data_IF_409639478865
#
_entry.id   IF_409639478865
#
_cell.length_a   1.000
_cell.length_b   1.000
_cell.length_c   1.000
_cell.angle_alpha   90.00
_cell.angle_beta   90.00
_cell.angle_gamma   90.00
#
_symmetry.space_group_name_H-M   'P 1'
#
loop_
_entity.id
_entity.type
_entity.pdbx_description
1 polymer ?
#
# COMPACT_ATOMS: atom_id res chain seq x y z
N UNK A 1 -20.63 -37.89 2.67
CA UNK A 1 -21.04 -37.52 1.24
C UNK A 1 -23.03 -37.26 1.53
N UNK A 2 -23.32 -37.23 2.98
CA UNK A 2 -24.36 -37.52 3.48
C UNK A 2 -25.61 -36.86 3.09
N UNK A 3 -25.06 -34.99 3.39
CA UNK A 3 -25.78 -33.51 2.95
C UNK A 3 -25.06 -32.90 2.13
N UNK A 4 -25.20 -32.53 1.38
CA UNK A 4 -24.72 -31.39 0.04
C UNK A 4 -24.55 -30.18 0.44
N UNK A 5 -24.44 -29.97 1.60
CA UNK A 5 -24.86 -28.29 2.66
C UNK A 5 -23.79 -27.60 2.17
N UNK A 6 -24.29 -26.42 0.91
CA UNK A 6 -23.46 -25.45 0.29
C UNK A 6 -23.03 -24.36 1.44
N UNK A 7 -23.98 -24.31 2.17
CA UNK A 7 -24.00 -23.04 2.87
C UNK A 7 -24.53 -23.60 4.58
N UNK A 8 -23.81 -23.38 6.12
CA UNK A 8 -24.09 -23.30 7.27
C UNK A 8 -24.39 -22.22 8.17
N UNK A 9 -25.60 -22.15 8.36
CA UNK A 9 -26.16 -21.30 8.73
C UNK A 9 -25.48 -21.46 10.74
N UNK A 10 -24.96 -20.47 10.71
CA UNK A 10 -24.10 -20.33 12.46
C UNK A 10 -25.45 -19.38 13.25
N UNK A 11 -25.89 -20.15 14.35
CA UNK A 11 -26.86 -19.25 15.09
C UNK A 11 -26.37 -19.70 16.51
N UNK A 12 -26.67 -18.36 17.27
CA UNK A 12 -26.70 -18.63 18.79
C UNK A 12 -27.44 -19.36 19.48
N UNK A 13 -27.29 -18.85 21.24
CA UNK A 13 -28.00 -19.86 22.05
C UNK A 13 -29.53 -19.33 21.84
N UNK A 14 -30.21 -18.07 21.39
CA UNK A 14 -31.62 -17.60 21.02
C UNK A 14 -32.09 -18.51 19.84
N UNK A 15 -31.45 -19.05 18.93
CA UNK A 15 -31.55 -19.18 17.40
C UNK A 15 -31.27 -17.93 16.57
N UNK A 16 -30.93 -17.17 16.57
CA UNK A 16 -31.10 -16.00 15.94
C UNK A 16 -29.60 -16.40 14.96
N UNK A 17 -29.85 -15.71 13.35
CA UNK A 17 -28.69 -16.14 12.82
C UNK A 17 -27.08 -14.91 13.03
N UNK A 18 -26.44 -15.56 13.19
CA UNK A 18 -24.78 -14.76 13.90
C UNK A 18 -23.70 -14.55 12.36
N UNK A 19 -24.13 -16.06 11.60
CA UNK A 19 -23.11 -16.33 10.46
C UNK A 19 -23.74 -16.98 9.57
N UNK A 20 -22.07 -17.32 8.58
CA UNK A 20 -22.62 -18.18 6.94
C UNK A 20 -21.62 -18.52 7.06
N UNK A 21 -21.16 -20.00 6.96
CA UNK A 21 -20.35 -20.48 6.48
C UNK A 21 -20.09 -21.27 5.41
N UNK A 22 -19.60 -21.13 4.03
CA UNK A 22 -19.91 -21.35 2.84
C UNK A 22 -18.91 -22.42 2.15
N UNK A 23 -19.35 -23.25 1.75
CA UNK A 23 -18.54 -24.39 1.11
C UNK A 23 -16.90 -23.36 0.04
N UNK A 24 -18.15 -22.50 -0.87
CA UNK A 24 -16.60 -22.13 -1.20
C UNK A 24 -15.52 -21.09 -0.55
N UNK A 25 -15.94 -20.55 1.00
CA UNK A 25 -14.56 -20.28 1.31
C UNK A 25 -13.33 -21.27 2.05
N UNK A 26 -14.14 -22.60 2.04
CA UNK A 26 -13.43 -23.57 2.51
C UNK A 26 -12.34 -23.85 1.39
N UNK A 27 -13.21 -24.09 0.51
CA UNK A 27 -12.03 -24.29 -0.91
C UNK A 27 -10.98 -23.24 -0.99
N UNK A 28 -11.37 -21.93 -1.02
CA UNK A 28 -10.87 -21.10 -1.47
C UNK A 28 -9.42 -20.80 -0.87
N UNK A 29 -9.79 -20.93 0.72
CA UNK A 29 -8.43 -21.61 1.69
C UNK A 29 -7.97 -22.31 1.21
N UNK A 30 -8.39 -23.32 0.69
CA UNK A 30 -7.44 -24.70 0.70
C UNK A 30 -6.47 -24.62 -0.66
N UNK A 31 -7.26 -23.65 -1.57
CA UNK A 31 -6.92 -23.18 -2.88
C UNK A 31 -5.59 -22.47 -2.65
N UNK A 32 -5.69 -21.69 -1.55
CA UNK A 32 -4.57 -20.34 -1.30
C UNK A 32 -4.44 -20.38 0.46
N UNK A 33 -3.10 -21.40 0.53
CA UNK A 33 -2.75 -21.48 1.96
C UNK A 33 -2.00 -20.74 2.52
N UNK A 34 -1.46 -20.06 1.10
CA UNK A 34 -0.47 -18.53 1.28
C UNK A 34 -1.67 -17.40 1.89
N UNK A 35 -2.51 -17.08 1.62
CA UNK A 35 -3.34 -16.26 1.67
C UNK A 35 -3.10 -15.32 2.78
N UNK A 36 -2.82 -13.88 2.30
CA UNK A 36 -2.44 -13.01 3.11
C UNK A 36 -4.05 -12.66 4.05
N UNK A 37 -4.20 -12.72 5.19
CA UNK A 37 -5.49 -13.04 5.77
C UNK A 37 -5.11 -12.07 7.64
N UNK A 38 -6.15 -11.78 8.01
CA UNK A 38 -6.58 -10.94 9.23
C UNK A 38 -6.50 -12.26 10.59
N UNK A 39 -6.58 -12.19 11.54
CA UNK A 39 -6.68 -12.76 13.09
C UNK A 39 -8.54 -13.40 12.64
N UNK A 40 -9.54 -12.94 11.93
CA UNK A 40 -11.18 -13.03 12.24
C UNK A 40 -10.62 -14.25 10.50
N UNK A 41 -9.85 -14.24 9.84
CA UNK A 41 -9.74 -15.04 8.58
C UNK A 41 -10.26 -14.25 7.62
N UNK A 42 -10.38 -13.10 7.47
CA UNK A 42 -10.44 -11.92 6.31
C UNK A 42 -9.49 -11.56 5.42
N UNK A 43 -9.47 -11.48 3.79
CA UNK A 43 -8.23 -10.73 3.53
C UNK A 43 -8.32 -9.55 3.63
N UNK A 44 -6.94 -8.86 3.85
CA UNK A 44 -5.87 -7.90 4.25
C UNK A 44 -6.38 -7.05 3.07
N UNK A 45 -6.59 -5.99 3.59
CA UNK A 45 -7.02 -4.73 2.71
C UNK A 45 -6.03 -3.40 3.08
N UNK A 46 -5.26 -2.56 2.19
CA UNK A 46 -5.16 -1.85 1.95
C UNK A 46 -5.34 -0.39 1.84
N UNK A 47 -5.11 0.91 2.14
CA UNK A 47 -5.96 2.14 0.87
C UNK A 47 -4.98 3.42 1.68
N UNK A 48 -4.97 4.47 0.31
CA UNK A 48 -4.18 5.35 0.25
C UNK A 48 -5.20 6.66 1.00
N UNK A 49 -4.52 7.40 1.81
CA UNK A 49 -4.95 8.91 1.78
C UNK A 49 -4.13 9.88 1.59
N UNK A 50 -4.54 11.02 1.54
CA UNK A 50 -3.65 12.23 1.37
C UNK A 50 -3.66 13.13 2.74
N UNK A 51 -3.39 14.69 3.10
CA UNK A 51 -3.07 15.06 3.85
C UNK A 51 -4.62 16.11 3.77
N UNK A 52 -4.32 17.18 4.74
CA UNK A 52 -5.46 17.89 5.49
C UNK A 52 -6.29 17.21 5.52
N UNK A 53 -7.21 18.17 5.68
CA UNK A 53 -9.08 17.80 6.57
C UNK A 53 -9.39 16.93 5.78
N UNK A 54 -9.83 16.89 3.88
CA UNK A 54 -10.09 15.73 3.24
C UNK A 54 -9.59 14.65 3.67
N UNK A 55 -8.03 14.27 3.51
CA UNK A 55 -7.69 13.34 3.67
C UNK A 55 -7.61 12.22 5.00
N UNK A 56 -8.15 13.43 6.06
CA UNK A 56 -8.85 13.12 7.14
C UNK A 56 -9.72 12.37 7.26
N UNK A 57 -10.61 12.71 6.61
CA UNK A 57 -12.07 12.72 7.06
C UNK A 57 -11.92 11.28 6.01
N UNK A 58 -11.53 10.92 4.97
CA UNK A 58 -10.99 9.66 3.99
C UNK A 58 -10.58 8.81 5.03
N UNK A 59 -9.23 9.08 5.98
CA UNK A 59 -9.11 8.29 6.78
C UNK A 59 -9.84 7.64 7.30
N UNK A 60 -10.77 8.38 8.40
CA UNK A 60 -11.83 8.03 9.01
C UNK A 60 -12.81 6.99 8.36
N UNK A 61 -12.91 7.42 7.46
CA UNK A 61 -14.14 5.96 6.65
C UNK A 61 -13.98 4.64 6.30
N UNK A 62 -12.23 4.84 5.43
CA UNK A 62 -11.50 3.49 5.48
C UNK A 62 -11.08 2.64 6.90
N UNK A 63 -10.91 3.66 7.97
CA UNK A 63 -10.58 2.73 8.83
C UNK A 63 -11.98 2.18 9.78
N UNK A 64 -13.44 2.77 9.22
CA UNK A 64 -14.52 2.41 10.14
C UNK A 64 -15.12 0.95 9.27
N UNK A 65 -14.45 1.49 7.50
CA UNK A 65 -14.46 0.14 6.78
C UNK A 65 -13.57 -0.88 6.95
N UNK A 66 -13.35 -0.77 7.85
CA UNK A 66 -12.08 -2.39 8.46
C UNK A 66 -10.87 -2.04 7.47
N UNK A 67 -9.90 -1.13 7.04
CA UNK A 67 -8.77 -1.10 6.43
C UNK A 67 -7.93 -1.65 7.57
N UNK A 68 -6.85 -2.89 7.14
CA UNK A 68 -5.88 -3.25 7.83
C UNK A 68 -4.43 -2.20 7.67
N UNK A 69 -4.51 -1.40 6.82
CA UNK A 69 -3.09 -0.56 6.75
C UNK A 69 -3.54 0.63 5.81
N UNK A 70 -3.32 2.10 6.66
CA UNK A 70 -3.49 3.03 5.89
C UNK A 70 -2.26 3.08 5.30
N UNK A 71 -1.91 3.93 4.01
CA UNK A 71 -1.54 4.97 3.15
C UNK A 71 -0.64 5.75 2.98
N UNK A 72 -0.41 6.88 3.78
CA UNK A 72 -0.23 8.43 3.69
C UNK A 72 1.13 8.37 2.59
N UNK A 73 0.66 9.04 1.55
CA UNK A 73 1.29 8.95 -0.08
C UNK A 73 1.09 10.10 -0.67
N UNK A 74 2.26 10.31 -0.35
CA UNK A 74 2.66 11.82 -0.80
C UNK A 74 4.43 11.65 -1.98
N UNK A 75 3.91 13.21 -2.46
CA UNK A 75 5.46 12.60 -3.77
C UNK A 75 6.77 13.03 -2.78
N UNK A 76 6.37 13.94 -1.57
CA UNK A 76 7.08 13.72 -0.44
C UNK A 76 6.76 14.13 1.12
N UNK A 77 7.03 13.14 1.68
CA UNK A 77 6.54 12.86 3.04
C UNK A 77 7.56 13.58 4.15
N UNK A 78 8.39 13.85 4.08
CA UNK A 78 9.15 15.38 4.82
C UNK A 78 8.77 16.10 4.83
N UNK A 79 7.38 16.36 5.23
CA UNK A 79 6.74 17.74 5.45
C UNK A 79 6.02 17.76 6.80
N UNK A 80 5.77 18.85 6.88
CA UNK A 80 4.94 19.30 8.25
C UNK A 80 3.36 18.87 8.55
N UNK A 81 2.88 19.10 7.26
CA UNK A 81 1.65 18.50 6.90
C UNK A 81 1.27 16.79 6.66
N UNK A 82 2.30 16.10 6.30
CA UNK A 82 2.15 14.41 6.37
C UNK A 82 2.59 14.36 8.05
N UNK A 83 3.40 15.00 8.73
CA UNK A 83 3.78 14.35 9.94
C UNK A 83 2.42 14.56 10.88
N UNK A 84 1.47 15.74 10.28
CA UNK A 84 0.74 16.38 11.11
C UNK A 84 -0.45 14.85 10.91
N UNK A 85 -0.61 14.45 9.71
CA UNK A 85 -1.74 13.44 9.16
C UNK A 85 -1.13 12.27 9.80
N UNK A 86 -0.08 11.68 9.79
CA UNK A 86 0.61 10.56 10.27
C UNK A 86 0.19 10.34 11.74
N UNK A 87 0.28 11.50 12.67
CA UNK A 87 0.07 12.05 13.85
C UNK A 87 -1.22 11.45 14.90
N UNK A 88 -2.11 12.20 13.30
CA UNK A 88 -3.76 12.35 13.22
C UNK A 88 -4.18 11.20 13.28
N UNK A 89 -3.67 10.22 12.35
CA UNK A 89 -4.53 9.13 11.74
C UNK A 89 -4.15 8.32 12.94
N UNK A 90 -2.80 8.34 13.67
CA UNK A 90 -2.62 7.42 14.41
C UNK A 90 -3.24 7.39 16.14
N UNK A 91 -3.83 8.57 16.03
CA UNK A 91 -4.58 8.78 16.78
C UNK A 91 -5.98 8.32 16.88
N UNK A 92 -6.30 8.07 15.62
CA UNK A 92 -7.82 7.57 15.15
C UNK A 92 -8.32 6.43 15.90
N UNK A 93 -6.66 5.40 15.48
CA UNK A 93 -6.94 4.09 15.65
C UNK A 93 -5.38 3.50 15.79
N UNK A 94 -5.02 2.59 16.60
CA UNK A 94 -4.40 1.70 17.63
C UNK A 94 -4.43 0.52 17.15
N UNK A 95 -5.44 -0.01 16.03
CA UNK A 95 -5.49 -0.99 15.60
C UNK A 95 -5.38 -1.33 14.20
N UNK A 96 -5.19 0.41 12.82
CA UNK A 96 -5.00 -0.07 12.20
C UNK A 96 -3.37 0.56 11.87
N UNK A 97 -2.88 -0.21 11.20
CA UNK A 97 -1.45 0.20 10.75
C UNK A 97 -1.12 1.99 9.98
N UNK A 98 -0.13 2.06 9.97
CA UNK A 98 0.36 3.38 9.32
C UNK A 98 1.33 3.20 8.68
N UNK A 99 1.28 3.68 7.10
CA UNK A 99 2.64 3.48 6.14
C UNK A 99 2.42 4.69 5.82
N UNK A 100 4.11 5.88 5.93
CA UNK A 100 3.64 6.92 5.76
C UNK A 100 5.17 7.04 4.69
N UNK A 101 4.59 8.06 3.68
CA UNK A 101 5.74 8.04 2.78
C UNK A 101 5.32 9.37 1.87
N UNK A 102 6.17 9.68 0.40
CA UNK A 102 7.53 9.18 0.38
C UNK A 102 8.26 9.45 0.63
N UNK A 103 9.50 9.34 1.27
CA UNK A 103 10.85 9.52 1.83
C UNK A 103 12.33 9.20 0.86
N UNK A 104 13.60 9.60 1.12
CA UNK A 104 14.51 9.06 0.34
C UNK A 104 15.60 9.34 1.63
N UNK A 105 15.65 9.96 2.20
CA UNK A 105 16.72 10.27 3.17
C UNK A 105 16.43 9.56 4.87
N UNK A 106 17.66 9.57 5.44
CA UNK A 106 17.61 9.10 6.98
C UNK A 106 16.86 10.04 7.69
N UNK A 107 16.75 11.18 7.57
CA UNK A 107 16.19 12.27 8.48
C UNK A 107 14.98 12.27 8.03
N UNK A 108 14.22 12.28 6.68
CA UNK A 108 13.11 12.18 6.65
C UNK A 108 12.55 10.79 7.03
N UNK A 109 13.36 9.71 6.98
CA UNK A 109 12.55 8.59 7.43
C UNK A 109 12.51 8.87 9.08
N UNK A 110 13.64 9.62 9.60
CA UNK A 110 13.37 9.31 11.29
C UNK A 110 12.13 10.44 11.69
N UNK A 111 11.85 11.18 10.98
CA UNK A 111 10.63 12.13 11.10
C UNK A 111 9.32 11.51 11.07
N UNK A 112 9.28 10.41 10.17
CA UNK A 112 7.83 10.04 9.79
C UNK A 112 7.66 8.94 11.17
N UNK A 113 8.70 8.46 11.41
CA UNK A 113 9.19 7.09 12.77
C UNK A 113 8.66 8.24 14.11
N UNK A 114 9.25 8.99 14.09
CA UNK A 114 8.93 9.94 15.41
C UNK A 114 7.41 10.46 15.34
N UNK A 115 6.71 10.63 13.80
CA UNK A 115 5.26 11.06 13.73
C UNK A 115 4.33 10.34 14.40
N UNK A 116 4.79 8.68 14.24
CA UNK A 116 4.10 7.77 14.54
C UNK A 116 3.68 6.81 14.02
N UNK A 117 4.78 7.05 12.47
CA UNK A 117 4.38 5.36 10.95
C UNK A 117 4.80 4.20 11.76
N UNK A 118 4.42 3.27 11.69
CA UNK A 118 4.38 1.70 11.21
C UNK A 118 5.42 1.06 10.56
N UNK A 119 5.66 1.50 9.32
CA UNK A 119 5.95 1.13 8.51
C UNK A 119 6.75 2.85 7.60
N UNK A 120 7.28 2.74 6.84
CA UNK A 120 8.35 4.04 5.65
C UNK A 120 8.00 3.55 4.48
N UNK A 121 7.53 4.51 3.58
CA UNK A 121 7.45 3.92 2.04
C UNK A 121 8.73 4.69 1.24
N UNK A 122 9.62 4.26 0.89
CA UNK A 122 10.90 5.06 0.24
C UNK A 122 10.90 5.04 -1.00
N UNK A 123 10.79 6.27 -1.83
CA UNK A 123 11.43 6.37 -3.23
C UNK A 123 11.31 7.49 -3.50
N UNK A 124 11.65 8.49 -4.24
CA UNK A 124 11.20 9.70 -5.13
C UNK A 124 12.37 9.74 -6.20
N UNK A 125 11.09 9.99 -7.40
CA UNK A 125 11.55 9.69 -8.49
C UNK A 125 12.10 7.95 -9.37
N UNK A 126 12.38 7.08 -8.35
CA UNK A 126 12.55 6.26 -9.00
C UNK A 126 11.34 5.05 -10.06
N UNK A 127 10.17 5.75 -9.93
CA UNK A 127 8.95 4.94 -10.27
C UNK A 127 9.27 5.47 -11.71
N UNK A 128 8.83 4.40 -13.17
CA UNK A 128 9.06 4.09 -14.24
C UNK A 128 8.00 5.52 -15.12
N UNK A 129 6.95 5.97 -14.43
CA UNK A 129 6.44 6.97 -15.29
C UNK A 129 6.53 8.33 -14.18
N UNK A 130 7.58 8.42 -12.77
CA UNK A 130 7.53 9.19 -12.26
C UNK A 130 8.34 10.54 -12.61
N UNK A 131 7.66 11.61 -12.87
CA UNK A 131 8.84 12.27 -13.66
C UNK A 131 9.68 13.79 -13.00
N UNK A 132 9.51 13.43 -11.43
CA UNK A 132 9.84 14.60 -10.05
C UNK A 132 11.55 14.49 -10.42
N UNK A 133 12.38 13.83 -10.97
CA UNK A 133 13.53 14.02 -11.09
C UNK A 133 13.98 15.10 -12.08
N UNK A 134 13.09 14.99 -13.31
CA UNK A 134 13.30 15.72 -14.28
C UNK A 134 12.46 17.16 -14.39
N UNK A 135 11.03 16.99 -13.71
CA UNK A 135 10.53 18.36 -13.73
C UNK A 135 10.90 19.16 -12.15
N UNK A 136 11.46 18.61 -11.18
CA UNK A 136 11.37 19.41 -10.38
C UNK A 136 13.40 19.70 -9.80
N UNK A 137 14.19 18.18 -10.67
CA UNK A 137 15.35 18.38 -10.47
C UNK A 137 15.60 17.96 -9.17
N UNK A 138 14.42 16.88 -8.47
CA UNK A 138 14.61 16.49 -7.01
C UNK A 138 14.18 14.55 -6.89
N UNK A 139 15.46 13.93 -6.40
CA UNK A 139 15.05 12.15 -5.93
C UNK A 139 16.57 12.12 -5.78
N UNK A 140 16.39 11.01 -5.32
CA UNK A 140 17.72 9.94 -5.29
C UNK A 140 17.56 8.58 -5.80
N UNK A 141 19.01 8.36 -5.80
CA UNK A 141 19.12 6.60 -6.67
C UNK A 141 18.81 6.09 -5.94
N UNK A 142 17.86 4.90 -6.14
CA UNK A 142 16.80 4.07 -5.41
C UNK A 142 17.28 3.28 -3.98
N UNK A 143 18.52 2.70 -4.34
CA UNK A 143 19.38 2.11 -3.62
C UNK A 143 20.13 2.19 -2.78
N UNK A 144 20.47 3.58 -2.96
CA UNK A 144 21.23 4.53 -2.12
C UNK A 144 19.96 4.89 -0.85
N UNK A 145 18.34 5.27 -1.61
CA UNK A 145 17.79 5.84 -0.51
C UNK A 145 17.16 4.82 0.33
N UNK A 146 17.01 3.43 -0.17
CA UNK A 146 16.63 2.32 0.73
C UNK A 146 17.51 2.38 1.53
N UNK A 147 18.66 1.98 1.15
CA UNK A 147 19.90 2.19 2.44
C UNK A 147 19.70 3.19 3.45
N UNK A 148 19.84 4.26 2.98
CA UNK A 148 20.10 5.16 4.31
C UNK A 148 18.76 4.94 4.88
N UNK A 149 17.45 5.25 4.20
CA UNK A 149 15.86 5.17 5.12
C UNK A 149 16.34 3.25 6.06
N UNK A 150 17.05 2.43 5.92
CA UNK A 150 17.24 1.31 6.60
C UNK A 150 17.81 1.14 7.64
N UNK A 151 18.80 2.07 7.02
CA UNK A 151 19.91 2.12 8.90
C UNK A 151 19.41 2.82 10.07
N UNK A 152 18.43 3.91 9.81
CA UNK A 152 17.84 4.69 10.18
C UNK A 152 16.65 3.74 10.86
N UNK A 153 15.72 3.05 9.80
CA UNK A 153 14.46 2.43 10.83
C UNK A 153 15.19 1.42 11.42
N UNK A 154 16.03 0.61 11.17
CA UNK A 154 16.50 -0.53 12.16
C UNK A 154 16.26 0.11 13.52
N UNK A 155 17.05 1.00 13.80
CA UNK A 155 17.61 1.82 15.14
C UNK A 155 15.99 1.72 15.95
N UNK A 156 14.87 1.78 15.46
CA UNK A 156 13.71 1.70 15.77
C UNK A 156 12.62 0.53 15.77
N UNK A 157 13.21 0.07 15.29
CA UNK A 157 12.43 -1.45 14.56
C UNK A 157 11.28 -1.26 13.89
N UNK A 158 11.53 -0.37 12.93
CA UNK A 158 10.54 0.05 11.60
C UNK A 158 10.74 -0.49 10.65
N UNK A 159 9.53 -1.03 9.89
CA UNK A 159 9.79 -1.37 8.42
C UNK A 159 9.97 -0.65 7.71
N UNK A 160 10.63 -1.05 6.40
CA UNK A 160 10.94 -0.25 5.06
C UNK A 160 10.61 -0.59 3.84
N UNK A 161 9.78 0.06 3.38
CA UNK A 161 8.79 -0.32 2.03
C UNK A 161 9.60 0.40 0.90
N UNK A 162 10.59 -0.26 -0.24
CA UNK A 162 10.90 -0.08 -1.59
C UNK A 162 9.74 0.54 -2.60
N UNK A 163 9.55 1.51 -2.57
CA UNK A 163 8.68 1.94 -4.07
C UNK A 163 8.84 2.88 -5.43
N UNK A 164 8.52 1.81 -6.10
CA UNK A 164 9.55 2.18 -7.50
C UNK A 164 10.87 1.72 -8.14
N UNK A 165 10.98 1.88 -9.21
CA UNK A 165 12.61 1.34 -9.79
C UNK A 165 12.56 -0.07 -10.16
N UNK A 166 11.70 -0.67 -9.47
CA UNK A 166 11.59 -2.50 -9.83
C UNK A 166 11.31 -3.13 -11.30
N UNK A 167 11.93 -3.37 -11.76
CA UNK A 167 11.39 -3.35 -13.14
C UNK A 167 11.89 -4.99 -13.49
N UNK A 168 12.80 -5.91 -12.75
CA UNK A 168 13.42 -7.13 -12.91
C UNK A 168 13.43 -7.52 -11.48
N UNK A 169 13.72 -9.45 -11.97
CA UNK A 169 13.34 -9.91 -9.98
C UNK A 169 14.79 -9.65 -10.05
N UNK A 170 16.14 -9.38 -10.08
CA UNK A 170 17.27 -9.03 -9.67
C UNK A 170 16.94 -7.50 -8.85
N UNK A 171 16.16 -6.83 -9.28
CA UNK A 171 15.96 -5.33 -8.88
C UNK A 171 15.00 -5.37 -7.37
N UNK A 172 14.37 -6.55 -7.14
CA UNK A 172 13.26 -7.11 -6.30
C UNK A 172 14.46 -7.69 -4.94
N UNK A 173 15.38 -8.52 -5.70
CA UNK A 173 16.42 -9.05 -4.55
C UNK A 173 17.29 -8.17 -4.21
N UNK A 174 17.58 -7.44 -4.73
CA UNK A 174 18.74 -6.10 -4.25
C UNK A 174 17.66 -4.69 -3.43
N UNK A 175 16.68 -5.07 -3.61
CA UNK A 175 15.74 -3.89 -2.49
C UNK A 175 15.96 -4.92 -1.36
N UNK A 176 15.60 -6.67 -1.48
CA UNK A 176 15.80 -6.77 -0.32
C UNK A 176 17.16 -7.14 0.57
N UNK A 177 17.83 -7.11 -0.35
CA UNK A 177 19.11 -7.38 0.73
C UNK A 177 19.80 -5.86 0.84
N UNK A 178 19.13 -5.14 0.59
CA UNK A 178 19.69 -3.97 1.28
C UNK A 178 18.67 -3.08 2.64
N UNK A 179 17.85 -4.12 3.08
CA UNK A 179 16.96 -4.35 4.13
C UNK A 179 15.74 -3.67 4.06
N UNK A 180 15.51 -3.62 2.91
CA UNK A 180 13.59 -3.02 2.58
C UNK A 180 12.79 -4.88 2.94
N UNK A 181 12.12 -4.18 3.69
CA UNK A 181 11.05 -5.70 4.15
C UNK A 181 9.94 -5.83 3.53
N UNK A 182 9.70 -4.83 1.89
CA UNK A 182 8.69 -5.58 1.08
C UNK A 182 9.30 -4.57 -0.07
N UNK A 183 8.61 -4.63 -1.23
CA UNK A 183 8.76 -3.70 -2.37
C UNK A 183 7.26 -3.09 -2.76
N UNK A 184 6.93 -2.13 -2.90
CA UNK A 184 5.77 -1.69 -3.97
C UNK A 184 5.98 -1.56 -5.03
N UNK A 185 5.20 -2.02 -6.23
CA UNK A 185 4.98 -2.40 -8.06
C UNK A 185 4.22 -1.78 -8.44
N UNK A 186 4.47 -1.13 -9.43
CA UNK A 186 3.46 -0.61 -9.98
C UNK A 186 3.71 -1.04 -11.50
N UNK A 187 4.02 -1.17 -12.24
CA UNK A 187 4.54 -1.39 -14.15
C UNK A 187 4.28 -2.83 -14.36
N UNK A 188 4.61 -3.52 -13.47
CA UNK A 188 4.99 -5.24 -13.70
C UNK A 188 3.68 -5.43 -13.61
N UNK A 189 2.72 -4.91 -13.10
CA UNK A 189 1.75 -5.15 -12.30
C UNK A 189 -0.22 -4.50 -13.81
N UNK A 190 0.42 -3.45 -13.74
CA UNK A 190 -0.29 -2.77 -14.46
C UNK A 190 -1.08 -3.35 -15.60
N UNK A 191 -0.51 -4.09 -16.43
CA UNK A 191 -1.23 -4.54 -17.78
C UNK A 191 -1.50 -6.27 -17.44
N UNK A 192 -1.84 -6.78 -16.15
CA UNK A 192 -1.96 -7.97 -16.04
C UNK A 192 -4.24 -7.63 -15.83
N UNK A 193 -4.49 -8.99 -15.77
CA UNK A 193 -5.90 -8.88 -16.27
C UNK A 193 -6.98 -8.20 -15.17
N UNK A 194 -6.39 -8.72 -13.74
CA UNK A 194 -6.61 -8.02 -12.60
C UNK A 194 -6.61 -6.35 -12.42
N UNK A 195 -5.62 -6.01 -13.22
CA UNK A 195 -5.16 -4.11 -13.33
C UNK A 195 -6.61 -3.65 -13.77
N UNK A 196 -7.26 -2.76 -13.17
CA UNK A 196 -7.84 -1.53 -13.95
C UNK A 196 -8.08 -1.52 -15.02
N UNK A 197 -8.87 -0.91 -15.62
CA UNK A 197 -9.10 -0.02 -17.42
C UNK A 197 -9.36 -1.20 -18.04
N UNK A 198 -9.41 -0.96 -19.27
CA UNK A 198 -9.61 -1.87 -20.30
C UNK A 198 -8.09 -1.90 -21.36
N UNK A 199 -8.25 -3.11 -21.56
CA UNK A 199 -7.42 -3.23 -22.82
C UNK A 199 -7.63 -2.88 -23.92
N UNK A 200 -6.57 -2.23 -24.72
CA UNK A 200 -6.82 -1.52 -26.06
C UNK A 200 -5.74 -2.11 -27.19
N UNK A 201 -6.29 -2.23 -28.34
CA UNK A 201 -5.18 -2.59 -29.29
C UNK A 201 -4.40 -1.46 -30.02
N UNK A 202 -3.48 -1.34 -29.93
CA UNK A 202 -2.10 -0.17 -30.54
C UNK A 202 -1.13 -0.82 -31.38
N UNK A 203 -0.95 -0.49 -32.63
CA UNK A 203 -0.13 -0.77 -33.37
C UNK A 203 0.26 -2.31 -33.69
N UNK A 204 -0.91 -3.33 -33.55
CA UNK A 204 -0.88 -4.58 -33.33
C UNK A 204 -0.59 -4.98 -32.03
N UNK A 205 -0.76 -4.77 -31.23
CA UNK A 205 0.06 -5.30 -29.80
C UNK A 205 -1.52 -4.42 -28.65
N UNK A 206 -1.75 -5.55 -27.86
CA UNK A 206 -2.46 -5.76 -26.56
C UNK A 206 -1.99 -4.34 -25.73
N UNK A 207 -2.48 -3.37 -25.29
CA UNK A 207 -2.14 -2.01 -24.05
C UNK A 207 -2.98 -2.25 -23.18
N UNK A 208 -2.85 -1.79 -21.53
CA UNK A 208 -3.63 -1.23 -21.04
C UNK A 208 -3.11 0.10 -20.38
N UNK A 209 -3.79 1.18 -20.00
CA UNK A 209 -3.48 2.29 -19.70
C UNK A 209 -2.74 2.47 -18.21
N UNK A 210 -1.49 2.88 -18.34
CA UNK A 210 -0.68 3.29 -17.66
C UNK A 210 0.01 4.52 -16.91
N UNK A 211 -0.37 5.35 -15.42
CA UNK A 211 -0.36 6.71 -15.50
C UNK A 211 -0.34 7.08 -14.18
N UNK A 212 0.77 8.04 -13.71
CA UNK A 212 0.97 8.48 -12.30
C UNK A 212 0.46 9.20 -11.70
N UNK A 213 0.31 9.48 -10.41
CA UNK A 213 -0.68 10.80 -9.56
C UNK A 213 -0.29 11.82 -10.22
N UNK A 214 0.89 12.07 -10.03
CA UNK A 214 1.35 13.53 -10.30
C UNK A 214 1.28 14.07 -11.96
N UNK A 215 0.41 13.10 -12.92
CA UNK A 215 0.26 13.38 -14.31
C UNK A 215 -0.79 14.24 -14.43
N UNK A 216 -1.19 15.04 -15.45
CA UNK A 216 -2.12 16.10 -15.40
C UNK A 216 -3.25 15.62 -15.36
N UNK A 217 -4.00 14.33 -16.04
CA UNK A 217 -5.02 13.60 -16.26
C UNK A 217 -5.58 12.62 -14.89
N UNK A 218 -4.52 12.21 -14.29
CA UNK A 218 -4.77 11.91 -12.75
C UNK A 218 -4.88 13.35 -11.67
N UNK A 219 -4.31 14.53 -12.02
CA UNK A 219 -4.90 15.20 -11.06
C UNK A 219 -5.80 16.19 -11.74
N UNK A 220 -6.43 15.97 -12.70
CA UNK A 220 -7.23 16.97 -13.07
C UNK A 220 -9.24 16.68 -11.97
N UNK A 221 -8.87 14.93 -11.69
CA UNK A 221 -9.81 14.18 -10.96
C UNK A 221 -9.32 14.06 -9.36
N UNK A 222 -8.83 15.32 -8.89
CA UNK A 222 -8.50 14.67 -7.42
C UNK A 222 -7.36 13.44 -7.34
N UNK A 223 -5.66 13.66 -6.59
CA UNK A 223 -4.60 12.81 -6.37
C UNK A 223 -5.39 12.09 -4.79
N UNK A 224 -5.46 11.00 -4.66
CA UNK A 224 -6.02 10.16 -3.98
C UNK A 224 -6.92 10.75 -2.86
#
# INVERSE_FOLDING_TARGET
HQHRIEKLVVVDSGGNCVGLITVKDIEKSQLNPHATKDVQGRLRAAAATSVGDDGFERAERLIDAGVDLLVIDTAHGHSQRVLDAVTRAKKLSNSVRILAGNVATSEGTLALIDAGADAVKVGIGPGSICTTRIVAGVGMPQLSAIMSAVETAQKSGVSVIADGGIKYSGDLAKALAAGASAAMIGSLLAGTDESPGEVYLHQGRSFKAYRGMGSVGAMARGSA
#
